data_IF_873435962136
#
_entry.id   IF_873435962136
#
_cell.length_a   1.000
_cell.length_b   1.000
_cell.length_c   1.000
_cell.angle_alpha   90.00
_cell.angle_beta   90.00
_cell.angle_gamma   90.00
#
_symmetry.space_group_name_H-M   'P 1'
#
loop_
_entity.id
_entity.type
_entity.pdbx_description
1 polymer ?
#
# COMPACT_ATOMS: atom_id res chain seq x y z
N UNK A 1 -1.61 23.18 4.54
CA UNK A 1 -0.85 21.69 5.05
C UNK A 1 -0.92 20.69 3.93
N UNK A 2 0.27 20.16 3.89
CA UNK A 2 0.48 19.31 2.76
C UNK A 2 0.01 18.11 3.17
N UNK A 3 -0.56 17.21 2.25
CA UNK A 3 -0.88 15.93 1.89
C UNK A 3 -0.56 15.07 1.10
N UNK A 4 0.65 14.81 1.80
CA UNK A 4 1.61 13.22 0.69
C UNK A 4 0.68 12.42 0.23
N UNK A 5 0.74 12.09 -0.79
CA UNK A 5 0.12 11.00 -1.87
C UNK A 5 1.01 9.55 -2.05
N UNK A 6 1.01 8.96 -1.83
CA UNK A 6 1.92 7.34 -2.24
C UNK A 6 1.09 6.53 -2.70
N UNK A 7 1.58 6.72 -3.81
CA UNK A 7 1.09 5.38 -4.86
C UNK A 7 2.00 4.38 -4.59
N UNK A 8 1.00 2.73 -4.10
CA UNK A 8 1.79 1.77 -3.34
C UNK A 8 1.49 0.60 -4.78
N UNK A 9 2.14 0.11 -5.34
CA UNK A 9 2.49 -0.84 -6.54
C UNK A 9 2.95 -2.23 -6.27
N UNK A 10 2.22 -3.43 -6.32
CA UNK A 10 2.05 -4.38 -6.28
C UNK A 10 3.30 -4.80 -7.24
N UNK A 11 4.88 -5.19 -7.35
CA UNK A 11 5.94 -5.65 -8.08
C UNK A 11 5.43 -6.98 -8.26
N UNK A 12 4.96 -7.97 -7.53
CA UNK A 12 5.08 -9.60 -7.18
C UNK A 12 3.87 -9.90 -6.66
N UNK A 13 3.59 -11.46 -7.17
CA UNK A 13 2.43 -11.78 -6.58
C UNK A 13 2.37 -12.19 -5.45
N UNK A 14 1.65 -11.92 -3.95
CA UNK A 14 2.06 -12.47 -2.88
C UNK A 14 0.29 -13.12 -2.27
N UNK A 15 0.41 -13.97 -1.65
CA UNK A 15 -0.96 -14.34 -1.41
C UNK A 15 -2.31 -13.68 -2.53
N UNK A 16 -3.12 -13.25 -2.07
CA UNK A 16 -4.26 -12.36 -2.92
C UNK A 16 -3.98 -10.90 -3.46
N UNK A 17 -2.82 -10.61 -3.42
CA UNK A 17 -2.16 -9.57 -4.33
C UNK A 17 -1.69 -10.05 -5.50
N UNK A 18 -1.84 -9.71 -6.85
CA UNK A 18 -2.08 -9.91 -8.00
C UNK A 18 -1.08 -8.79 -8.16
N UNK A 19 0.31 -9.06 -8.89
CA UNK A 19 1.04 -8.64 -10.14
C UNK A 19 0.40 -7.11 -10.54
N UNK A 20 0.94 -6.22 -10.12
CA UNK A 20 -0.01 -4.63 -10.88
C UNK A 20 -1.13 -4.25 -10.23
N UNK A 21 -1.33 -4.70 -8.78
CA UNK A 21 -2.31 -4.26 -8.16
C UNK A 21 -1.43 -2.85 -7.70
N UNK A 22 -2.84 -1.89 -7.57
CA UNK A 22 -2.00 -0.41 -6.56
C UNK A 22 -2.64 0.17 -5.92
N UNK A 23 -2.38 0.75 -4.60
CA UNK A 23 -3.50 1.74 -4.04
C UNK A 23 -2.71 3.19 -3.96
N UNK A 24 -3.20 4.23 -3.29
CA UNK A 24 -3.19 5.37 -3.34
C UNK A 24 -3.66 5.50 -1.54
N UNK A 25 -2.68 6.08 -0.82
CA UNK A 25 -2.19 6.23 0.43
C UNK A 25 -2.03 7.85 0.96
N UNK A 26 -3.47 8.33 0.96
CA UNK A 26 -3.18 9.38 0.81
C UNK A 26 -2.73 9.84 3.16
N UNK A 27 -1.35 10.44 2.91
CA UNK A 27 -0.83 10.58 4.35
C UNK A 27 -0.85 12.20 4.76
N UNK A 28 -1.96 12.56 4.96
CA UNK A 28 -2.23 13.65 5.89
C UNK A 28 -1.27 14.00 7.03
N UNK A 29 -0.49 15.82 6.87
CA UNK A 29 0.61 15.95 7.97
C UNK A 29 1.57 15.12 7.80
N UNK A 30 1.94 14.69 7.25
CA UNK A 30 3.45 13.60 7.06
C UNK A 30 3.91 13.51 5.75
N UNK A 31 5.39 13.88 5.60
CA UNK A 31 5.91 13.26 4.35
C UNK A 31 6.32 11.90 4.66
N UNK A 32 6.03 11.10 5.35
CA UNK A 32 6.85 9.50 5.60
C UNK A 32 6.01 8.89 4.80
N UNK A 33 7.25 7.51 4.98
CA UNK A 33 6.90 6.65 3.90
C UNK A 33 5.57 5.94 4.60
N UNK A 34 4.42 5.62 3.69
CA UNK A 34 3.64 4.54 4.79
C UNK A 34 3.68 3.82 5.31
N UNK A 35 3.21 2.87 6.34
CA UNK A 35 3.87 1.76 7.16
C UNK A 35 2.94 0.89 6.46
N UNK A 36 3.57 -0.53 6.71
CA UNK A 36 2.76 -1.89 6.31
C UNK A 36 2.04 -1.91 6.74
N UNK A 37 1.42 -1.50 8.00
CA UNK A 37 0.13 -1.51 8.28
C UNK A 37 -1.01 -0.57 7.68
N UNK A 38 -0.76 0.57 7.08
CA UNK A 38 -1.76 1.44 6.40
C UNK A 38 -1.24 1.15 4.76
N UNK A 39 -0.58 0.24 4.27
CA UNK A 39 -0.29 0.06 2.91
C UNK A 39 -1.55 -0.97 2.89
N UNK A 40 -1.46 -2.51 4.53
CA UNK A 40 -2.55 -3.36 4.48
C UNK A 40 -3.86 -2.78 4.52
N UNK A 41 -4.19 -1.82 5.13
CA UNK A 41 -5.54 -1.39 5.13
C UNK A 41 -5.71 -0.95 4.17
N UNK A 42 -4.97 0.17 3.22
CA UNK A 42 -5.52 0.39 2.28
C UNK A 42 -5.65 -0.52 0.98
N UNK A 43 -5.13 -1.73 0.96
CA UNK A 43 -5.20 -2.52 -0.11
C UNK A 43 -6.52 -3.28 0.46
N UNK A 44 -6.44 -4.04 1.63
CA UNK A 44 -8.32 -4.66 2.36
C UNK A 44 -9.35 -3.39 2.07
N UNK A 45 -9.26 -2.27 1.83
CA UNK A 45 -10.01 -1.10 1.39
C UNK A 45 -10.45 -1.13 0.68
N UNK A 46 -9.25 -1.17 -0.98
CA UNK A 46 -9.66 -1.00 -2.16
C UNK A 46 -9.45 -2.22 -2.99
N UNK A 47 -9.28 -3.62 -2.52
CA UNK A 47 -9.30 -4.83 -2.86
C UNK A 47 -10.40 -5.83 -2.35
N UNK A 48 -10.88 -5.32 -0.89
CA UNK A 48 -11.38 -6.19 -0.09
C UNK A 48 -10.65 -6.96 1.14
N UNK A 49 -11.78 -7.03 2.42
CA UNK A 49 -10.68 -7.72 3.26
C UNK A 49 -9.94 -9.22 3.28
N UNK A 50 -8.87 -9.32 3.53
CA UNK A 50 -7.75 -10.39 3.37
C UNK A 50 -7.26 -10.34 2.33
N UNK A 51 -6.97 -9.12 1.36
CA UNK A 51 -6.33 -9.61 0.42
C UNK A 51 -4.53 -8.91 0.31
N UNK A 52 -4.63 -8.20 1.37
CA UNK A 52 -3.38 -8.08 1.82
C UNK A 52 -3.31 -8.87 3.58
N UNK A 53 -2.39 -9.88 3.86
CA UNK A 53 -2.42 -10.35 5.05
C UNK A 53 -0.96 -9.70 6.27
N UNK A 54 -1.24 -9.52 7.71
CA UNK A 54 0.05 -8.86 8.16
C UNK A 54 1.45 -9.78 8.22
N UNK A 55 1.72 -10.56 7.38
CA UNK A 55 2.97 -11.08 6.72
C UNK A 55 2.78 -10.61 5.55
N UNK A 56 2.47 -9.82 5.27
CA UNK A 56 2.86 -9.10 3.13
C UNK A 56 4.04 -8.18 3.53
N UNK A 57 5.21 -8.74 3.32
CA UNK A 57 6.44 -7.68 3.34
C UNK A 57 6.74 -6.70 2.71
N UNK A 58 7.02 -5.57 2.86
CA UNK A 58 6.82 -4.30 2.08
C UNK A 58 7.96 -4.53 0.51
N UNK A 59 8.63 -5.15 0.47
CA UNK A 59 9.59 -5.60 -0.06
C UNK A 59 9.20 -6.09 -1.35
N UNK A 60 7.71 -6.54 -1.34
CA UNK A 60 6.68 -6.91 -2.39
C UNK A 60 6.48 -5.82 -3.05
N UNK A 61 6.51 -4.54 -2.54
CA UNK A 61 5.71 -3.40 -3.06
C UNK A 61 6.59 -1.87 -3.53
N UNK A 62 6.22 -1.20 -4.52
CA UNK A 62 6.79 -0.24 -4.80
C UNK A 62 5.93 0.51 -4.18
N UNK A 63 6.54 1.95 -3.65
CA UNK A 63 5.87 2.88 -2.84
C UNK A 63 6.57 4.36 -3.20
N UNK A 64 6.21 5.02 -3.76
CA UNK A 64 6.20 5.91 -4.78
C UNK A 64 5.49 7.02 -4.53
N UNK A 65 5.90 8.71 -3.78
CA UNK A 65 5.56 9.30 -3.69
C UNK A 65 5.20 10.36 -5.27
N UNK A 66 3.13 10.63 -5.08
CA UNK A 66 3.35 11.52 -6.15
C UNK A 66 2.49 12.92 -5.53
#
# INVERSE_FOLDING_TARGET
>A
MANYLWKVTAKRNSFAILKGMYVEILVKNASRKPNQKEVIEAINLKYGDKTASNGTSLSIFEIVEI
#
